data_IF_520749989773
#
_entry.id   IF_520749989773
#
_cell.length_a   1.000
_cell.length_b   1.000
_cell.length_c   1.000
_cell.angle_alpha   90.00
_cell.angle_beta   90.00
_cell.angle_gamma   90.00
#
_symmetry.space_group_name_H-M   'P 1'
#
loop_
_entity.id
_entity.type
_entity.pdbx_description
1 polymer ?
#
# COMPACT_ATOMS: atom_id res chain seq x y z
N UNK A 1 -0.64 -19.73 -40.43
CA UNK A 1 0.31 -19.74 -38.55
C UNK A 1 -0.54 -20.57 -37.47
N UNK A 2 0.42 -21.46 -37.30
CA UNK A 2 0.20 -22.42 -36.76
C UNK A 2 0.28 -21.76 -34.88
N UNK A 3 -0.88 -21.99 -34.70
CA UNK A 3 -1.65 -22.24 -32.67
C UNK A 3 -0.46 -22.92 -32.34
N UNK A 4 1.11 -22.86 -32.03
CA UNK A 4 1.65 -23.82 -31.08
C UNK A 4 0.81 -23.65 -29.73
N UNK A 5 -0.24 -25.40 -29.25
CA UNK A 5 -0.88 -25.60 -27.78
C UNK A 5 0.42 -26.42 -27.64
N UNK A 6 1.26 -25.41 -27.05
CA UNK A 6 2.23 -25.52 -25.35
C UNK A 6 1.36 -25.69 -24.30
N UNK A 7 1.36 -26.93 -24.29
CA UNK A 7 0.87 -27.53 -22.79
C UNK A 7 1.69 -28.14 -22.21
N UNK A 8 2.20 -27.06 -21.18
CA UNK A 8 3.21 -27.73 -20.19
C UNK A 8 2.39 -28.08 -18.66
N UNK A 9 2.65 -29.30 -18.52
CA UNK A 9 1.27 -29.58 -17.77
C UNK A 9 1.64 -30.84 -16.55
N UNK A 10 2.66 -30.62 -15.26
CA UNK A 10 2.96 -31.65 -14.63
C UNK A 10 1.57 -31.83 -13.55
N UNK A 11 1.26 -33.61 -13.49
CA UNK A 11 0.33 -34.20 -12.63
C UNK A 11 0.63 -35.41 -12.08
N UNK A 12 0.65 -34.89 -10.52
CA UNK A 12 0.33 -36.02 -9.81
C UNK A 12 -1.21 -36.26 -9.50
N UNK A 13 -0.86 -37.55 -7.99
CA UNK A 13 -2.47 -37.62 -7.71
C UNK A 13 -3.05 -36.78 -7.05
N UNK A 14 -2.40 -35.65 -6.32
CA UNK A 14 -2.76 -34.77 -5.61
C UNK A 14 -2.46 -33.25 -6.07
N UNK A 15 -1.67 -33.41 -7.03
CA UNK A 15 -1.05 -31.97 -7.12
C UNK A 15 -0.88 -31.79 -8.62
N UNK A 16 -1.65 -30.33 -9.39
CA UNK A 16 -1.45 -29.77 -10.84
C UNK A 16 -0.35 -29.24 -10.90
N UNK A 17 0.38 -29.18 -11.39
CA UNK A 17 1.01 -27.72 -11.98
C UNK A 17 1.03 -27.42 -13.36
N UNK A 18 0.21 -26.31 -13.62
CA UNK A 18 0.22 -25.76 -14.47
C UNK A 18 1.41 -24.67 -15.18
N UNK A 19 2.38 -24.69 -16.40
CA UNK A 19 3.28 -24.31 -16.77
C UNK A 19 2.81 -23.08 -18.20
N UNK A 20 2.94 -23.53 -18.98
CA UNK A 20 2.33 -22.49 -20.29
C UNK A 20 1.04 -22.82 -21.09
N UNK A 21 0.23 -22.16 -20.87
CA UNK A 21 -1.14 -22.70 -21.62
C UNK A 21 -1.92 -21.35 -21.84
N UNK A 22 -1.91 -22.25 -23.53
CA UNK A 22 -2.94 -21.13 -23.98
C UNK A 22 -4.44 -21.74 -24.58
N UNK A 23 -5.72 -21.57 -24.19
CA UNK A 23 -7.02 -22.05 -25.08
C UNK A 23 -7.79 -21.06 -25.61
N UNK A 24 -8.37 -21.17 -26.61
CA UNK A 24 -9.31 -20.59 -27.56
C UNK A 24 -10.79 -20.81 -26.80
N UNK A 25 -10.91 -21.33 -25.61
CA UNK A 25 -11.95 -21.53 -25.15
C UNK A 25 -11.90 -21.32 -23.62
N UNK A 26 -13.21 -21.67 -22.98
CA UNK A 26 -13.16 -22.09 -21.45
C UNK A 26 -12.41 -22.89 -21.04
N UNK A 27 -11.29 -22.80 -19.63
CA UNK A 27 -10.76 -23.90 -18.87
C UNK A 27 -11.57 -23.82 -17.86
N UNK A 28 -11.77 -24.90 -16.89
CA UNK A 28 -11.97 -25.38 -15.81
C UNK A 28 -11.28 -26.34 -14.76
N UNK A 29 -10.15 -26.13 -13.89
CA UNK A 29 -10.07 -27.50 -13.57
C UNK A 29 -9.98 -27.77 -11.82
N UNK A 30 -10.14 -28.93 -11.88
CA UNK A 30 -10.52 -29.15 -10.28
C UNK A 30 -9.51 -30.17 -9.91
N UNK A 31 -9.05 -29.76 -8.77
CA UNK A 31 -7.95 -30.82 -8.29
C UNK A 31 -7.31 -30.49 -6.94
N UNK A 32 -6.85 -31.15 -6.14
CA UNK A 32 -6.66 -31.37 -4.85
C UNK A 32 -5.64 -30.25 -4.11
N UNK A 33 -4.47 -29.69 -5.21
CA UNK A 33 -3.80 -28.70 -4.86
C UNK A 33 -3.41 -28.52 -6.65
N UNK A 34 -3.33 -26.89 -6.89
CA UNK A 34 -3.09 -26.31 -7.98
C UNK A 34 -2.22 -25.68 -8.10
N UNK A 35 -0.77 -25.02 -8.70
CA UNK A 35 -0.19 -24.31 -8.64
C UNK A 35 0.22 -24.22 -10.12
N UNK A 36 0.52 -22.24 -10.14
CA UNK A 36 0.71 -21.91 -11.72
C UNK A 36 1.65 -21.42 -11.70
N UNK A 37 2.93 -21.89 -12.38
CA UNK A 37 4.00 -21.64 -13.14
C UNK A 37 4.76 -20.43 -14.18
N UNK A 38 3.39 -20.91 -15.08
CA UNK A 38 3.40 -20.50 -16.17
C UNK A 38 2.14 -19.43 -16.66
N UNK A 39 2.42 -18.93 -17.97
CA UNK A 39 0.97 -17.95 -18.34
C UNK A 39 0.60 -19.13 -18.73
N UNK A 40 -1.46 -18.80 -18.35
CA UNK A 40 -2.51 -19.27 -18.81
C UNK A 40 -3.38 -18.27 -19.38
N UNK A 41 -3.40 -18.79 -20.29
CA UNK A 41 -4.51 -18.09 -21.11
C UNK A 41 -5.50 -18.49 -21.99
N UNK A 42 -6.69 -17.97 -21.48
CA UNK A 42 -8.08 -18.24 -22.48
C UNK A 42 -8.99 -17.13 -22.96
N UNK A 43 -9.55 -17.76 -24.31
CA UNK A 43 -10.48 -16.39 -24.82
C UNK A 43 -11.99 -16.32 -24.16
N UNK A 44 -12.30 -17.01 -22.86
CA UNK A 44 -13.29 -16.71 -22.68
C UNK A 44 -13.30 -17.07 -21.31
N UNK A 45 -13.64 -17.88 -20.35
CA UNK A 45 -12.77 -17.82 -18.69
C UNK A 45 -11.91 -18.87 -18.46
N UNK A 46 -11.18 -18.47 -17.23
CA UNK A 46 -10.49 -19.51 -16.51
C UNK A 46 -11.07 -19.94 -15.19
N UNK A 47 -11.30 -21.33 -14.83
CA UNK A 47 -11.46 -21.59 -13.20
C UNK A 47 -10.70 -22.66 -12.78
N UNK A 48 -9.87 -22.55 -12.04
CA UNK A 48 -9.18 -23.28 -11.43
C UNK A 48 -9.77 -23.45 -9.24
N UNK A 49 -9.97 -24.49 -9.23
CA UNK A 49 -10.90 -24.66 -8.09
C UNK A 49 -10.03 -25.99 -6.86
N UNK A 50 -9.40 -25.75 -6.14
CA UNK A 50 -8.85 -26.62 -5.47
C UNK A 50 -9.07 -26.98 -4.17
N UNK A 51 -9.36 -28.29 -3.75
CA UNK A 51 -9.22 -28.90 -2.63
C UNK A 51 -9.16 -27.82 -1.95
N UNK A 52 -7.62 -27.95 -1.54
CA UNK A 52 -6.62 -27.53 -0.45
C UNK A 52 -6.02 -26.22 -1.46
N UNK A 53 -4.94 -25.35 -1.71
CA UNK A 53 -4.18 -24.10 -1.89
C UNK A 53 -4.34 -23.95 -3.42
N UNK A 54 -4.28 -22.89 -3.58
CA UNK A 54 -4.64 -22.34 -5.34
C UNK A 54 -2.66 -21.99 -4.63
N UNK A 55 -1.55 -21.63 -5.74
CA UNK A 55 -0.92 -20.81 -5.81
C UNK A 55 -0.17 -20.31 -7.31
N UNK A 56 -0.24 -18.93 -6.88
CA UNK A 56 0.62 -18.27 -8.47
C UNK A 56 2.12 -18.29 -8.24
N UNK A 57 2.65 -18.63 -8.71
CA UNK A 57 4.47 -18.32 -8.11
C UNK A 57 4.86 -17.18 -9.08
N UNK A 58 6.19 -17.09 -8.67
CA UNK A 58 6.33 -15.56 -9.37
C UNK A 58 6.21 -15.61 -10.71
N UNK A 59 5.89 -14.41 -11.49
CA UNK A 59 5.80 -14.33 -12.89
C UNK A 59 4.79 -15.60 -13.43
N UNK A 60 4.13 -16.01 -12.85
CA UNK A 60 2.90 -16.65 -13.26
C UNK A 60 1.74 -15.69 -13.64
N UNK A 61 1.03 -15.63 -14.87
CA UNK A 61 0.49 -14.81 -15.33
C UNK A 61 -1.13 -16.07 -15.62
N UNK A 62 -2.68 -15.45 -15.16
CA UNK A 62 -3.61 -15.96 -15.84
C UNK A 62 -4.62 -14.86 -16.41
N UNK A 63 -4.94 -14.95 -17.26
CA UNK A 63 -5.47 -14.07 -18.74
C UNK A 63 -6.58 -15.22 -18.92
N UNK A 64 -7.65 -14.41 -18.63
CA UNK A 64 -8.92 -14.55 -19.03
C UNK A 64 -9.63 -13.35 -20.26
N UNK A 65 -10.08 -13.47 -21.10
CA UNK A 65 -11.07 -12.29 -21.95
C UNK A 65 -12.60 -12.20 -21.16
N UNK A 66 -12.94 -13.36 -20.22
CA UNK A 66 -14.00 -13.17 -19.98
C UNK A 66 -13.28 -13.88 -18.20
N UNK A 67 -14.46 -14.57 -17.28
CA UNK A 67 -13.77 -14.52 -15.94
C UNK A 67 -12.75 -15.22 -15.17
N UNK A 68 -12.37 -15.06 -14.58
CA UNK A 68 -11.23 -15.56 -14.27
C UNK A 68 -11.96 -15.93 -12.81
N UNK A 69 -11.68 -17.17 -12.11
CA UNK A 69 -12.33 -17.64 -10.72
C UNK A 69 -10.73 -18.52 -10.16
N UNK A 70 -10.15 -18.27 -8.97
CA UNK A 70 -9.10 -18.87 -8.47
C UNK A 70 -9.93 -19.45 -6.85
N UNK A 71 -10.43 -20.80 -6.71
CA UNK A 71 -11.36 -21.07 -5.57
C UNK A 71 -10.32 -22.19 -4.99
N UNK A 72 -10.29 -21.45 -3.41
CA UNK A 72 -9.82 -22.52 -2.42
C UNK A 72 -10.94 -23.26 -1.17
N UNK A 73 -11.40 -24.44 -1.43
CA UNK A 73 -12.33 -24.82 -0.81
C UNK A 73 -11.90 -25.06 0.73
N UNK A 74 -11.03 -25.46 1.19
CA UNK A 74 -10.50 -25.76 2.37
C UNK A 74 -8.59 -25.12 2.97
N UNK A 75 -8.07 -24.83 1.75
CA UNK A 75 -7.01 -24.16 2.22
C UNK A 75 -7.03 -22.40 1.97
N UNK A 76 -5.75 -22.04 1.05
CA UNK A 76 -5.46 -20.80 0.91
C UNK A 76 -5.36 -20.68 -0.62
N UNK A 77 -5.45 -19.07 -1.28
CA UNK A 77 -4.87 -18.79 -2.49
C UNK A 77 -3.83 -17.78 -2.27
N UNK A 78 -2.36 -18.32 -2.60
CA UNK A 78 -1.09 -17.84 -2.60
C UNK A 78 -0.68 -16.92 -3.86
N UNK A 79 -0.43 -15.90 -4.26
CA UNK A 79 0.01 -14.95 -5.34
C UNK A 79 1.13 -14.14 -5.01
N UNK A 80 2.22 -14.90 -5.55
CA UNK A 80 3.09 -13.96 -5.25
C UNK A 80 3.92 -13.46 -6.49
N UNK A 81 4.25 -11.93 -6.77
CA UNK A 81 4.70 -11.58 -8.18
C UNK A 81 3.89 -12.01 -8.99
N UNK A 82 2.74 -12.38 -9.17
CA UNK A 82 1.73 -13.06 -10.13
C UNK A 82 0.55 -11.62 -10.89
N UNK A 83 0.24 -12.22 -12.09
CA UNK A 83 -0.76 -11.12 -12.29
C UNK A 83 -1.85 -11.81 -12.58
N UNK A 84 -3.30 -11.88 -12.15
CA UNK A 84 -4.49 -12.60 -12.53
C UNK A 84 -5.51 -11.49 -13.56
N UNK A 85 -6.13 -11.63 -14.35
CA UNK A 85 -6.71 -11.02 -15.36
C UNK A 85 -7.75 -11.35 -15.47
N UNK A 86 -8.99 -10.56 -15.50
CA UNK A 86 -10.14 -10.90 -16.67
C UNK A 86 -11.27 -10.16 -15.86
N UNK A 87 -12.49 -9.84 -17.38
CA UNK A 87 -13.18 -9.08 -17.14
C UNK A 87 -14.36 -9.15 -15.41
N UNK A 88 -14.23 -10.21 -14.71
CA UNK A 88 -14.33 -10.63 -13.29
C UNK A 88 -12.98 -11.56 -12.83
N UNK A 89 -12.68 -10.49 -11.85
CA UNK A 89 -11.99 -11.64 -11.23
C UNK A 89 -12.73 -12.01 -9.50
N UNK A 90 -12.20 -13.44 -9.45
CA UNK A 90 -12.72 -13.93 -7.96
C UNK A 90 -11.85 -14.49 -7.56
N UNK A 91 -11.38 -14.24 -6.40
CA UNK A 91 -10.49 -15.06 -5.63
C UNK A 91 -11.04 -15.28 -4.18
N UNK A 92 -11.54 -16.97 -4.31
CA UNK A 92 -12.13 -17.66 -2.59
C UNK A 92 -11.60 -18.42 -2.04
N UNK A 93 -11.56 -18.13 -1.30
CA UNK A 93 -10.49 -18.75 -0.26
C UNK A 93 -11.07 -19.61 0.88
N UNK A 94 -11.30 -20.41 1.65
CA UNK A 94 -11.64 -21.04 2.91
C UNK A 94 -10.71 -20.43 4.01
N UNK A 95 -9.88 -20.31 3.70
CA UNK A 95 -8.95 -19.80 4.93
C UNK A 95 -8.21 -18.27 4.11
N UNK A 96 -7.18 -18.57 3.64
CA UNK A 96 -6.48 -16.80 3.45
C UNK A 96 -6.12 -16.77 2.12
N UNK A 97 -6.06 -15.22 1.74
CA UNK A 97 -5.84 -15.00 0.30
C UNK A 97 -4.62 -14.09 0.69
N UNK A 98 -3.26 -14.62 0.33
CA UNK A 98 -2.12 -13.77 0.48
C UNK A 98 -1.77 -13.46 -1.59
N UNK A 99 -1.69 -12.10 -1.11
CA UNK A 99 -0.84 -11.47 -2.48
C UNK A 99 -0.03 -10.21 -2.09
N UNK A 100 1.25 -10.98 -2.75
CA UNK A 100 2.50 -10.79 -2.28
C UNK A 100 3.09 -10.22 -3.38
N UNK A 101 3.72 -9.40 -3.07
CA UNK A 101 4.92 -8.59 -4.42
C UNK A 101 6.13 -9.68 -3.77
N UNK A 102 6.71 -9.84 -4.98
CA UNK A 102 8.85 -10.11 -4.93
C UNK A 102 9.39 -9.35 -4.89
N UNK A 103 10.25 -9.10 -3.84
CA UNK A 103 11.94 -8.41 -3.83
C UNK A 103 12.79 -9.41 -3.49
N UNK A 104 13.63 -8.69 -4.09
CA UNK A 104 15.05 -9.27 -4.03
C UNK A 104 15.94 -7.78 -3.09
N UNK A 105 16.76 -8.21 -3.17
CA UNK A 105 17.50 -7.43 -2.28
C UNK A 105 18.42 -5.93 -3.66
N UNK A 106 18.45 -6.06 -4.47
CA UNK A 106 18.99 -5.78 -6.03
C UNK A 106 17.53 -4.78 -6.84
N UNK A 107 15.88 -5.27 -6.61
CA UNK A 107 15.49 -5.02 -7.50
C UNK A 107 14.19 -3.89 -7.05
N UNK A 108 13.52 -3.36 -8.11
CA UNK A 108 12.15 -3.11 -7.49
C UNK A 108 11.42 -4.23 -7.12
N UNK A 109 10.22 -3.86 -6.12
CA UNK A 109 8.89 -4.65 -5.75
C UNK A 109 8.25 -4.93 -6.92
N UNK A 110 7.97 -6.64 -7.78
CA UNK A 110 7.65 -7.17 -8.96
C UNK A 110 6.39 -7.42 -7.88
N UNK A 111 5.38 -6.01 -8.14
CA UNK A 111 4.07 -6.21 -7.64
C UNK A 111 3.20 -7.33 -7.97
N UNK A 112 2.39 -8.11 -7.25
CA UNK A 112 0.96 -8.67 -7.85
C UNK A 112 0.25 -7.98 -8.37
N UNK A 113 -0.18 -8.07 -9.44
CA UNK A 113 -1.26 -7.40 -10.13
C UNK A 113 -2.98 -8.30 -10.52
N UNK A 114 -3.87 -7.82 -10.02
CA UNK A 114 -5.18 -8.25 -9.97
C UNK A 114 -5.79 -7.54 -10.77
N UNK A 115 -5.56 -7.44 -12.12
CA UNK A 115 -6.50 -6.58 -12.90
C UNK A 115 -7.71 -6.45 -13.78
N UNK A 116 -8.29 -5.89 -14.47
CA UNK A 116 -9.58 -6.38 -15.38
C UNK A 116 -9.16 -6.25 -16.58
N UNK A 117 -9.30 -7.53 -17.72
CA UNK A 117 -9.29 -7.02 -18.83
C UNK A 117 -9.53 -6.21 -19.73
N UNK A 118 -8.49 -5.48 -20.75
CA UNK A 118 -9.48 -4.75 -21.74
C UNK A 118 -10.32 -5.13 -22.83
N UNK A 119 -10.88 -6.22 -22.68
CA UNK A 119 -12.19 -7.10 -23.14
C UNK A 119 -13.46 -6.47 -23.46
N UNK A 120 -13.65 -6.20 -25.09
CA UNK A 120 -14.75 -6.15 -25.83
C UNK A 120 -16.43 -6.84 -24.71
N UNK A 121 -16.67 -6.45 -24.44
CA UNK A 121 -18.28 -7.26 -23.34
C UNK A 121 -18.50 -8.12 -24.80
N UNK A 122 -19.23 -9.73 -24.67
CA UNK A 122 -19.88 -10.07 -25.45
C UNK A 122 -20.73 -11.01 -24.24
N UNK A 123 -21.87 -10.13 -24.44
CA UNK A 123 -23.15 -10.38 -24.27
C UNK A 123 -23.61 -9.69 -22.94
N UNK A 124 -25.07 -9.12 -23.06
CA UNK A 124 -25.84 -8.37 -21.76
C UNK A 124 -25.96 -9.07 -21.44
N UNK A 125 -25.53 -8.89 -19.93
CA UNK A 125 -26.43 -9.14 -18.99
C UNK A 125 -26.35 -9.31 -17.39
N UNK A 126 -26.53 -7.91 -16.65
CA UNK A 126 -26.62 -7.64 -15.05
C UNK A 126 -25.60 -7.75 -13.78
N UNK A 127 -24.16 -8.56 -15.07
CA UNK A 127 -23.11 -8.90 -13.90
C UNK A 127 -22.40 -7.18 -13.68
N UNK A 128 -22.26 -6.47 -12.68
CA UNK A 128 -21.41 -5.24 -12.57
C UNK A 128 -20.17 -5.93 -12.31
N UNK A 129 -19.02 -5.40 -13.39
CA UNK A 129 -17.72 -6.03 -13.43
C UNK A 129 -17.16 -5.85 -12.31
N UNK A 130 -17.26 -6.76 -11.53
CA UNK A 130 -16.38 -6.35 -10.15
C UNK A 130 -14.76 -7.65 -9.87
N UNK A 131 -13.64 -6.97 -9.33
CA UNK A 131 -12.72 -8.00 -8.35
C UNK A 131 -13.32 -8.12 -7.24
N UNK A 132 -13.65 -9.65 -6.86
CA UNK A 132 -13.71 -9.74 -5.35
C UNK A 132 -12.67 -10.73 -4.56
N UNK A 133 -12.02 -10.56 -3.67
CA UNK A 133 -11.49 -11.41 -2.90
C UNK A 133 -11.74 -11.83 -1.94
N UNK A 134 -12.47 -12.54 -1.55
CA UNK A 134 -12.76 -13.13 -0.21
C UNK A 134 -11.63 -14.58 0.49
N UNK A 135 -11.84 -14.32 1.50
CA UNK A 135 -11.18 -15.19 2.73
C UNK A 135 -11.91 -16.08 3.96
N UNK A 136 -12.11 -16.96 4.44
CA UNK A 136 -12.86 -17.36 5.15
C UNK A 136 -11.80 -17.19 6.68
N UNK A 137 -10.75 -16.48 6.42
CA UNK A 137 -9.85 -16.07 7.83
C UNK A 137 -9.95 -14.60 7.36
N UNK A 138 -7.96 -14.29 6.53
CA UNK A 138 -7.37 -13.17 6.09
C UNK A 138 -6.98 -12.86 5.05
N UNK A 139 -7.00 -11.53 4.76
CA UNK A 139 -6.57 -11.43 3.08
C UNK A 139 -5.43 -10.35 3.18
N UNK A 140 -4.26 -11.06 2.86
CA UNK A 140 -2.93 -9.83 3.14
C UNK A 140 -2.55 -9.21 1.78
N UNK A 141 -2.54 -7.79 1.51
CA UNK A 141 -1.75 -7.32 0.16
C UNK A 141 -0.79 -6.75 0.46
N UNK A 142 0.45 -7.17 0.08
CA UNK A 142 1.71 -6.69 0.23
C UNK A 142 1.87 -6.22 -0.91
N UNK A 143 2.37 -4.62 -1.40
CA UNK A 143 2.66 -3.88 -2.63
C UNK A 143 2.26 -4.60 -3.45
N UNK A 144 0.79 -4.92 -3.53
CA UNK A 144 -0.08 -5.64 -4.46
C UNK A 144 -0.66 -4.23 -5.12
N UNK A 145 -1.29 -4.62 -6.67
CA UNK A 145 -1.94 -3.83 -6.97
C UNK A 145 -3.73 -4.52 -7.06
N UNK A 146 -4.42 -3.94 -6.95
CA UNK A 146 -6.17 -4.18 -7.12
C UNK A 146 -7.11 -3.64 -7.45
N UNK A 147 -7.15 -3.95 -8.66
CA UNK A 147 -7.95 -2.73 -9.20
C UNK A 147 -9.21 -3.53 -10.74
N UNK A 148 -9.87 -2.44 -10.87
CA UNK A 148 -11.28 -3.08 -12.02
C UNK A 148 -11.49 -1.70 -12.13
N UNK A 149 -12.18 -1.39 -13.50
CA UNK A 149 -13.05 -0.16 -13.95
C UNK A 149 -14.33 -0.21 -13.48
N UNK A 150 -14.85 -1.10 -12.35
CA UNK A 150 -16.02 -1.47 -11.63
C UNK A 150 -15.51 -1.78 -10.21
N UNK A 151 -16.65 -2.15 -9.42
CA UNK A 151 -16.22 -2.08 -7.84
C UNK A 151 -15.20 -3.48 -7.41
N UNK A 152 -14.28 -2.77 -6.80
CA UNK A 152 -13.34 -4.10 -6.07
C UNK A 152 -14.61 -4.79 -4.95
N UNK A 153 -13.56 -6.02 -4.63
CA UNK A 153 -14.84 -6.48 -3.00
C UNK A 153 -13.36 -7.09 -2.69
N UNK A 154 -13.30 -6.56 -1.11
CA UNK A 154 -12.00 -7.99 -0.07
C UNK A 154 -12.75 -7.52 0.68
N UNK A 155 -13.39 -8.81 1.21
CA UNK A 155 -13.49 -9.26 2.73
C UNK A 155 -13.25 -10.24 2.78
N UNK A 156 -13.33 -10.58 4.41
CA UNK A 156 -12.41 -11.16 5.22
C UNK A 156 -13.35 -11.81 6.63
N UNK A 157 -13.29 -12.96 6.88
CA UNK A 157 -13.61 -12.60 8.16
C UNK A 157 -13.19 -12.44 9.55
N UNK A 158 -11.81 -12.62 9.36
CA UNK A 158 -10.70 -12.08 10.35
C UNK A 158 -10.21 -10.34 9.48
N UNK A 159 -8.73 -10.71 9.65
CA UNK A 159 -8.54 -9.09 9.03
C UNK A 159 -8.18 -9.11 7.61
N UNK A 160 -8.20 -7.77 7.11
CA UNK A 160 -8.13 -7.21 6.09
C UNK A 160 -6.48 -6.37 6.11
N UNK A 161 -5.85 -6.94 5.84
CA UNK A 161 -4.26 -6.23 6.07
C UNK A 161 -3.84 -5.45 4.52
N UNK A 162 -2.74 -4.24 4.65
CA UNK A 162 -2.53 -3.78 3.46
C UNK A 162 -1.35 -2.88 3.72
N UNK A 163 -0.41 -3.42 3.14
CA UNK A 163 1.20 -3.04 3.26
C UNK A 163 2.06 -2.65 2.31
N UNK A 164 2.87 -1.38 2.30
CA UNK A 164 3.91 -1.30 1.41
C UNK A 164 4.63 -1.65 1.31
N UNK A 165 5.69 -2.07 0.27
CA UNK A 165 7.15 -2.62 0.24
C UNK A 165 7.67 -1.10 0.32
N UNK A 166 9.14 -1.34 1.49
CA UNK A 166 10.21 -0.43 1.30
C UNK A 166 11.29 -0.81 0.69
N UNK A 167 11.81 -0.31 -0.04
CA UNK A 167 13.13 -0.17 -0.79
C UNK A 167 14.39 0.48 -0.55
N UNK A 168 15.62 -0.05 -0.51
CA UNK A 168 17.15 1.24 -0.18
C UNK A 168 17.41 1.65 -1.34
N UNK A 169 17.62 2.55 -1.57
CA UNK A 169 18.38 3.43 -2.75
C UNK A 169 19.21 4.43 -2.51
N UNK A 170 20.53 4.29 -3.16
CA UNK A 170 21.79 5.11 -2.87
C UNK A 170 21.99 5.68 -3.98
N UNK A 171 22.32 6.70 -3.75
CA UNK A 171 23.17 7.37 -5.33
C UNK A 171 24.10 8.37 -4.36
N UNK A 172 25.38 8.06 -5.40
CA UNK A 172 26.37 8.63 -5.08
C UNK A 172 27.22 9.32 -6.35
N UNK A 173 27.52 11.13 -6.14
CA UNK A 173 27.89 11.67 -6.43
C UNK A 173 29.19 12.14 -6.25
N UNK A 174 30.01 12.25 -7.29
CA UNK A 174 31.64 12.59 -6.63
C UNK A 174 31.79 14.04 -7.85
N UNK A 175 32.20 15.46 -7.25
CA UNK A 175 32.46 16.51 -7.94
C UNK A 175 34.03 16.73 -7.82
N UNK A 176 35.06 17.09 -8.70
CA UNK A 176 35.98 17.66 -8.35
C UNK A 176 36.52 19.40 -9.07
N UNK A 177 36.83 19.82 -8.15
CA UNK A 177 36.72 21.26 -8.51
C UNK A 177 38.09 22.00 -8.17
N UNK A 178 38.63 23.05 -8.40
CA UNK A 178 39.75 24.04 -8.38
C UNK A 178 40.59 23.51 -8.99
N UNK A 179 41.74 24.54 -9.55
CA UNK A 179 42.89 23.94 -10.05
C UNK A 179 43.43 23.11 -10.29
N UNK A 180 43.67 21.96 -11.34
CA UNK A 180 43.91 21.02 -11.83
C UNK A 180 43.08 19.86 -10.79
N UNK A 181 41.82 20.14 -10.05
CA UNK A 181 40.78 19.17 -9.42
C UNK A 181 40.81 18.85 -8.07
N UNK A 182 41.87 19.74 -7.51
CA UNK A 182 42.62 19.32 -6.51
C UNK A 182 41.12 19.76 -5.78
N UNK A 183 40.21 19.99 -4.96
CA UNK A 183 39.04 19.86 -4.19
C UNK A 183 38.43 18.06 -4.47
N UNK A 184 37.58 17.45 -3.81
CA UNK A 184 37.17 16.56 -3.71
C UNK A 184 35.84 16.43 -3.10
N UNK A 185 34.65 16.85 -3.51
CA UNK A 185 33.08 16.60 -2.94
C UNK A 185 32.50 15.07 -3.50
N UNK A 186 32.73 14.42 -1.97
CA UNK A 186 31.43 13.08 -2.56
C UNK A 186 30.53 13.29 -2.19
N UNK A 187 29.07 13.27 -2.56
CA UNK A 187 27.87 13.57 -2.05
C UNK A 187 27.06 11.56 -2.15
N UNK A 188 26.88 11.10 -0.85
CA UNK A 188 26.09 10.22 -1.39
C UNK A 188 24.61 9.84 -0.52
N UNK A 189 23.77 10.17 -1.10
CA UNK A 189 22.05 10.41 -0.76
C UNK A 189 21.61 8.77 -0.57
N UNK A 190 21.28 8.28 0.12
CA UNK A 190 20.52 7.01 1.00
C UNK A 190 19.05 7.24 0.84
N UNK A 191 18.13 6.73 0.53
CA UNK A 191 16.63 7.08 0.91
C UNK A 191 16.13 5.70 0.72
N UNK A 192 14.37 5.61 1.44
CA UNK A 192 13.52 4.73 1.40
C UNK A 192 12.27 4.69 -0.14
N UNK A 193 12.39 3.97 -0.92
CA UNK A 193 11.35 4.11 -2.12
C UNK A 193 10.58 3.20 -1.29
N UNK A 194 9.29 3.82 -1.45
CA UNK A 194 8.17 3.00 -1.26
C UNK A 194 6.93 2.58 -2.01
N UNK A 195 7.47 1.19 -2.50
CA UNK A 195 5.74 0.42 -3.30
C UNK A 195 4.66 0.34 -2.45
N UNK A 196 3.68 1.55 -2.61
CA UNK A 196 2.34 1.41 -2.26
C UNK A 196 1.41 0.38 -2.64
N UNK A 197 0.78 -0.30 -1.94
CA UNK A 197 -0.19 -1.18 -2.35
C UNK A 197 -1.49 -0.46 -2.85
N UNK A 198 -2.38 -0.60 -3.76
CA UNK A 198 -3.48 -0.08 -4.30
C UNK A 198 -4.49 -0.83 -4.28
N UNK A 199 -5.65 -0.34 -3.69
CA UNK A 199 -6.94 -1.33 -3.57
C UNK A 199 -8.26 -0.25 -4.39
N UNK A 200 -9.50 -0.80 -4.88
CA UNK A 200 -10.40 -0.08 -4.88
C UNK A 200 -11.41 -0.54 -4.26
N UNK A 201 -11.90 -0.90 -2.47
CA UNK A 201 -12.75 -1.03 -1.98
C UNK A 201 -12.81 -1.92 -0.43
N UNK A 202 -14.07 -1.85 0.18
CA UNK A 202 -13.99 -2.15 1.61
C UNK A 202 -14.27 -3.81 1.49
N UNK A 203 -14.65 -4.05 2.48
CA UNK A 203 -14.70 -5.23 3.70
C UNK A 203 -16.08 -5.46 4.55
N UNK A 204 -16.48 -6.18 4.85
CA UNK A 204 -17.14 -6.43 6.47
C UNK A 204 -16.82 -7.12 7.44
N UNK A 205 -16.19 -7.72 7.45
CA UNK A 205 -15.81 -8.31 8.81
C UNK A 205 -14.30 -8.69 9.17
N UNK A 206 -14.04 -8.46 10.66
CA UNK A 206 -12.86 -8.65 11.83
C UNK A 206 -12.35 -6.83 11.34
N UNK A 207 -11.04 -6.63 11.46
CA UNK A 207 -10.34 -5.47 11.52
C UNK A 207 -9.75 -5.03 10.34
N UNK A 208 -9.86 -3.90 9.76
CA UNK A 208 -9.07 -3.23 8.30
C UNK A 208 -7.59 -2.50 8.91
N UNK A 209 -6.60 -3.15 8.64
CA UNK A 209 -5.18 -1.91 8.54
C UNK A 209 -4.38 -1.48 7.58
N UNK A 210 -4.45 -0.58 6.52
CA UNK A 210 -3.96 -0.12 5.85
C UNK A 210 -3.01 0.71 6.04
N UNK A 211 -1.75 0.41 5.52
CA UNK A 211 -0.23 1.16 5.95
C UNK A 211 0.34 1.43 4.76
N UNK A 212 0.46 3.06 4.37
CA UNK A 212 1.04 3.43 3.19
C UNK A 212 0.19 3.08 1.80
N UNK A 213 -0.93 2.62 2.23
CA UNK A 213 -1.39 2.17 0.64
C UNK A 213 -2.51 3.18 -0.04
N UNK A 214 -2.92 3.21 -1.20
CA UNK A 214 -3.42 4.25 -2.30
C UNK A 214 -4.88 3.08 -2.55
N UNK A 215 -5.69 3.89 -1.84
CA UNK A 215 -7.51 3.23 -2.03
C UNK A 215 -7.93 4.48 -2.68
N UNK A 216 -8.25 4.15 -3.82
CA UNK A 216 -8.65 4.75 -5.13
C UNK A 216 -10.56 4.72 -5.11
N UNK A 217 -11.40 4.78 -4.57
CA UNK A 217 -12.97 4.46 -5.24
C UNK A 217 -13.17 5.30 -6.74
N UNK A 218 -13.77 5.08 -7.44
CA UNK A 218 -14.58 5.74 -8.62
C UNK A 218 -15.17 6.44 -8.17
N UNK A 219 -16.40 6.19 -7.69
CA UNK A 219 -17.45 6.39 -7.06
C UNK A 219 -17.15 7.09 -5.61
N UNK A 220 -17.35 6.09 -5.03
CA UNK A 220 -17.19 5.93 -3.25
C UNK A 220 -16.35 4.68 -3.13
N UNK A 221 -16.00 5.17 -1.88
CA UNK A 221 -14.84 4.00 -0.99
C UNK A 221 -15.77 3.43 0.41
N UNK A 222 -16.13 2.21 0.76
CA UNK A 222 -16.61 2.18 1.91
C UNK A 222 -15.50 1.12 2.43
N UNK A 223 -15.43 1.52 4.01
CA UNK A 223 -14.51 0.52 4.90
C UNK A 223 -15.05 0.56 5.90
N UNK A 224 -15.64 -1.03 6.14
CA UNK A 224 -15.94 -1.87 7.23
C UNK A 224 -15.50 -2.45 8.16
N UNK A 225 -15.25 -2.40 9.45
CA UNK A 225 -14.87 -3.20 9.81
C UNK A 225 -15.53 -3.58 10.99
N UNK A 226 -15.53 -5.02 11.74
CA UNK A 226 -16.39 -5.41 12.90
C UNK A 226 -15.48 -4.49 14.40
N UNK A 227 -14.40 -4.49 14.01
CA UNK A 227 -13.35 -4.10 15.06
C UNK A 227 -12.53 -3.08 14.20
N UNK A 228 -11.34 -2.71 14.77
CA UNK A 228 -11.09 -1.79 14.33
C UNK A 228 -10.60 -1.39 12.48
N UNK A 229 -10.94 0.47 12.65
CA UNK A 229 -10.11 0.33 10.98
C UNK A 229 -9.02 1.28 11.39
N UNK A 230 -7.67 0.90 11.07
CA UNK A 230 -6.62 1.78 11.13
C UNK A 230 -5.92 2.17 9.34
N UNK A 231 -6.11 3.61 9.46
CA UNK A 231 -4.89 4.14 8.07
C UNK A 231 -4.08 4.64 8.55
N UNK A 232 -2.50 3.75 8.32
CA UNK A 232 -1.79 4.37 8.49
C UNK A 232 -0.55 4.12 7.85
N UNK A 233 0.54 5.42 8.20
CA UNK A 233 1.79 6.21 7.25
C UNK A 233 2.70 5.26 7.86
N UNK A 234 3.87 5.00 7.21
CA UNK A 234 4.79 4.67 7.19
C UNK A 234 6.29 5.49 7.11
N UNK A 235 7.00 5.81 8.19
CA UNK A 235 8.06 6.23 8.67
C UNK A 235 9.00 5.72 7.64
N UNK A 236 9.85 6.65 7.13
CA UNK A 236 11.20 5.93 6.29
C UNK A 236 12.10 6.90 6.75
N UNK A 237 13.60 6.87 6.03
CA UNK A 237 14.92 7.94 6.25
C UNK A 237 15.09 8.16 4.62
N UNK A 238 15.79 9.21 4.93
CA UNK A 238 16.75 9.92 3.86
C UNK A 238 18.27 10.41 4.60
N UNK A 239 19.61 10.01 4.42
CA UNK A 239 20.69 10.06 4.86
C UNK A 239 21.39 10.41 3.51
N UNK A 240 21.59 11.74 3.97
CA UNK A 240 22.32 12.42 3.05
C UNK A 240 23.91 12.25 3.97
N UNK A 241 24.67 11.40 3.01
CA UNK A 241 25.97 12.04 3.78
C UNK A 241 27.07 12.74 2.73
N UNK A 242 27.72 13.90 3.21
CA UNK A 242 28.58 14.95 2.37
C UNK A 242 30.23 14.88 2.95
N UNK A 243 31.09 13.99 2.41
CA UNK A 243 32.54 13.98 2.39
C UNK A 243 33.19 14.90 1.37
N UNK A 244 33.52 15.82 1.99
CA UNK A 244 34.56 16.88 1.58
C UNK A 244 36.07 17.25 1.75
N UNK A 245 37.04 16.55 1.00
CA UNK A 245 38.68 16.61 1.37
C UNK A 245 39.37 17.58 -0.02
N UNK A 246 40.45 18.38 1.12
CA UNK A 246 41.73 18.92 0.10
C UNK A 246 42.19 18.23 0.18
N UNK A 247 43.16 18.51 -1.16
CA UNK A 247 44.50 17.84 -2.05
C UNK A 247 45.46 17.46 -0.41
N UNK A 248 45.88 18.19 -0.05
CA UNK A 248 46.95 18.15 1.18
C UNK A 248 46.34 17.64 2.69
N UNK A 249 44.86 16.83 2.63
CA UNK A 249 44.30 16.27 3.90
C UNK A 249 44.34 17.61 4.63
N UNK A 250 44.42 18.82 4.04
CA UNK A 250 44.42 20.13 4.99
C UNK A 250 43.08 20.28 6.22
N UNK A 251 42.41 20.05 4.93
CA UNK A 251 40.52 20.28 5.43
C UNK A 251 39.95 19.36 4.80
N UNK A 252 39.54 18.35 6.03
CA UNK A 252 38.57 17.55 6.03
C UNK A 252 36.94 17.61 6.12
N UNK A 253 36.03 17.79 5.80
CA UNK A 253 34.60 17.78 6.38
C UNK A 253 33.58 16.76 6.12
N UNK A 254 33.23 16.01 7.11
CA UNK A 254 32.07 15.43 7.36
C UNK A 254 31.07 16.17 7.37
N UNK A 255 29.99 15.58 6.84
CA UNK A 255 28.11 15.77 7.08
C UNK A 255 27.69 14.86 7.12
N UNK A 256 26.80 14.63 7.91
CA UNK A 256 25.76 13.84 8.17
C UNK A 256 24.60 14.45 8.00
N UNK A 257 22.96 14.47 7.19
CA UNK A 257 21.90 14.89 7.07
C UNK A 257 20.81 13.57 7.28
N UNK A 258 20.31 13.29 8.10
CA UNK A 258 19.26 12.20 8.07
C UNK A 258 18.15 13.36 8.51
N UNK A 259 17.07 12.80 7.60
CA UNK A 259 15.41 13.65 7.30
C UNK A 259 14.48 11.94 7.43
N UNK A 260 13.29 12.10 8.36
CA UNK A 260 12.55 11.43 8.43
C UNK A 260 11.43 11.81 7.47
N UNK A 261 10.76 11.02 6.87
CA UNK A 261 9.50 10.94 5.42
C UNK A 261 8.53 10.10 6.14
N UNK A 262 7.39 10.39 6.38
CA UNK A 262 6.30 9.68 6.16
C UNK A 262 5.31 9.27 4.53
N UNK A 263 5.45 8.49 5.17
CA UNK A 263 3.99 8.14 3.48
C UNK A 263 2.71 7.80 4.20
N UNK A 264 1.74 8.24 4.25
CA UNK A 264 0.64 7.93 4.51
C UNK A 264 -0.29 7.03 3.61
N UNK A 265 -1.05 6.28 3.92
CA UNK A 265 -2.09 5.68 3.36
C UNK A 265 -2.88 7.23 2.71
N UNK A 266 -3.57 6.83 2.02
CA UNK A 266 -4.35 7.76 0.78
C UNK A 266 -5.70 7.23 0.24
N UNK A 267 -6.68 7.87 0.49
CA UNK A 267 -7.97 7.52 0.22
C UNK A 267 -8.31 8.45 -0.98
N UNK A 268 -8.78 8.37 -2.26
CA UNK A 268 -9.69 9.17 -2.85
C UNK A 268 -10.69 8.33 -3.40
N UNK A 269 -11.72 9.61 -3.81
CA UNK A 269 -12.70 9.11 -4.35
C UNK A 269 -13.71 10.65 -5.55
N UNK A 270 -13.76 10.28 -5.59
CA UNK A 270 -14.30 11.16 -7.48
C UNK A 270 -15.68 11.61 -7.69
N UNK A 271 -16.14 10.88 -7.27
CA UNK A 271 -17.99 11.30 -7.17
C UNK A 271 -18.25 11.61 -6.36
N UNK A 272 -19.40 12.23 -6.33
CA UNK A 272 -20.69 13.16 -5.25
C UNK A 272 -20.98 12.05 -4.16
N UNK A 273 -20.91 11.08 -4.58
CA UNK A 273 -21.31 9.73 -3.87
C UNK A 273 -20.96 9.82 -2.17
N UNK A 274 -21.25 9.69 -1.25
CA UNK A 274 -20.65 9.47 0.15
C UNK A 274 -19.74 8.08 -0.04
N UNK A 275 -18.49 8.21 0.82
CA UNK A 275 -17.75 7.76 1.53
C UNK A 275 -17.81 7.24 2.97
N UNK A 276 -17.49 6.31 3.00
CA UNK A 276 -17.70 5.70 4.31
C UNK A 276 -16.66 4.86 5.19
N UNK A 277 -16.16 5.49 6.44
CA UNK A 277 -15.35 4.57 7.25
C UNK A 277 -16.10 4.17 8.27
N UNK A 278 -16.25 2.86 8.69
CA UNK A 278 -16.73 2.03 9.82
C UNK A 278 -16.00 1.10 10.54
N UNK A 279 -16.34 1.66 12.19
CA UNK A 279 -16.24 0.09 13.30
C UNK A 279 -17.20 0.11 13.74
N UNK A 280 -18.10 -1.30 13.94
CA UNK A 280 -18.78 -1.58 15.11
C UNK A 280 -18.66 -1.68 16.36
N UNK A 281 -17.31 -2.39 16.83
CA UNK A 281 -16.95 -2.74 17.97
C UNK A 281 -15.36 -1.73 18.08
N UNK A 282 -15.13 -1.37 17.65
CA UNK A 282 -13.50 -0.80 17.80
C UNK A 282 -12.97 0.84 17.34
N UNK A 283 -11.98 0.74 17.15
CA UNK A 283 -11.84 2.38 16.83
C UNK A 283 -11.48 2.50 15.11
N UNK A 284 -11.74 4.02 14.58
CA UNK A 284 -10.96 4.19 13.57
C UNK A 284 -9.81 4.96 14.24
N UNK A 285 -8.79 4.97 13.22
CA UNK A 285 -7.34 5.73 13.85
C UNK A 285 -6.78 5.83 12.14
N UNK A 286 -7.19 7.32 12.01
CA UNK A 286 -6.12 7.73 11.12
C UNK A 286 -5.08 8.57 11.64
N UNK A 287 -3.41 8.23 10.91
CA UNK A 287 -2.30 8.62 11.49
C UNK A 287 -1.57 8.60 10.14
N UNK A 288 -1.05 10.25 10.02
CA UNK A 288 -0.20 10.98 8.82
C UNK A 288 -0.84 10.15 7.61
N UNK A 289 -2.53 10.11 7.17
CA UNK A 289 -2.93 9.42 6.16
C UNK A 289 -3.47 11.25 5.61
N UNK A 290 -3.82 10.64 3.92
CA UNK A 290 -4.99 11.97 3.56
C UNK A 290 -6.12 11.51 2.78
N UNK A 291 -7.01 12.08 3.26
CA UNK A 291 -8.70 11.56 2.52
C UNK A 291 -8.83 12.29 1.42
N UNK A 292 -9.18 12.48 0.64
CA UNK A 292 -9.90 13.31 -0.31
C UNK A 292 -10.86 12.94 -1.36
N UNK A 293 -12.08 12.94 -0.44
CA UNK A 293 -13.22 12.88 -0.88
C UNK A 293 -14.05 13.45 -1.82
N UNK A 294 -14.28 13.66 -3.11
CA UNK A 294 -15.42 14.71 -3.76
C UNK A 294 -16.71 14.93 -3.09
N UNK A 295 -17.09 13.62 -2.45
CA UNK A 295 -18.71 13.72 -1.71
C UNK A 295 -18.33 14.07 -0.36
N UNK A 296 -19.82 13.76 0.27
CA UNK A 296 -19.74 13.45 1.83
C UNK A 296 -18.55 12.03 2.35
N UNK A 297 -18.06 12.48 3.67
CA UNK A 297 -17.39 11.87 4.28
C UNK A 297 -18.11 11.09 5.28
N UNK A 298 -18.32 10.38 5.79
CA UNK A 298 -18.83 9.68 7.52
C UNK A 298 -17.63 8.58 7.78
N UNK A 299 -17.27 9.08 9.00
CA UNK A 299 -16.58 8.01 9.67
C UNK A 299 -17.25 8.03 10.98
N UNK A 300 -17.14 6.79 11.49
CA UNK A 300 -18.27 5.95 12.32
C UNK A 300 -17.61 5.20 13.05
N UNK A 301 -17.58 5.21 14.57
CA UNK A 301 -16.92 3.87 15.41
C UNK A 301 -18.41 4.07 16.38
N UNK A 302 -19.16 2.80 15.78
CA UNK A 302 -20.61 2.96 16.67
C UNK A 302 -20.05 2.31 18.24
N UNK A 303 -18.94 1.62 18.92
CA UNK A 303 -18.39 1.07 20.19
C UNK A 303 -17.06 1.70 20.99
N UNK A 304 -16.57 2.92 19.99
CA UNK A 304 -15.09 3.26 20.18
C UNK A 304 -14.77 4.31 20.00
N UNK A 305 -13.57 4.65 19.41
CA UNK A 305 -13.23 6.57 19.30
C UNK A 305 -12.86 6.52 17.83
N UNK A 306 -12.56 7.34 16.98
CA UNK A 306 -12.43 7.67 16.31
C UNK A 306 -11.28 8.94 16.60
N UNK A 307 -10.21 8.56 16.13
CA UNK A 307 -8.93 9.75 16.16
C UNK A 307 -8.43 9.95 14.81
N UNK A 308 -7.84 10.75 14.64
CA UNK A 308 -6.64 11.87 14.10
C UNK A 308 -5.89 12.47 14.24
N UNK A 309 -4.41 10.99 14.48
CA UNK A 309 -2.94 11.73 14.93
C UNK A 309 -2.16 12.12 13.86
N UNK A 310 -1.50 13.21 13.94
CA UNK A 310 -0.39 13.78 13.34
C UNK A 310 0.89 12.87 14.00
N UNK A 311 2.05 12.62 13.23
CA UNK A 311 3.18 11.81 13.13
C UNK A 311 4.30 13.27 13.36
N UNK A 312 5.51 13.37 14.39
CA UNK A 312 6.25 14.25 14.50
C UNK A 312 7.31 13.47 13.64
N UNK A 313 7.63 14.18 12.74
CA UNK A 313 9.46 13.45 11.93
C UNK A 313 10.12 14.43 12.17
N UNK A 314 11.57 14.11 12.20
CA UNK A 314 12.52 14.28 12.60
C UNK A 314 13.92 14.59 11.59
N UNK A 315 14.50 15.40 11.73
CA UNK A 315 15.53 15.71 11.09
C UNK A 315 16.74 15.92 11.93
N UNK A 316 17.74 15.37 11.74
CA UNK A 316 18.92 15.71 12.64
C UNK A 316 20.33 15.92 11.33
N UNK A 317 21.29 16.97 11.74
CA UNK A 317 22.45 17.01 11.28
C UNK A 317 23.65 17.14 12.16
N UNK A 318 24.65 16.54 11.52
CA UNK A 318 26.02 16.36 12.05
C UNK A 318 26.90 16.74 10.79
N UNK A 319 27.51 17.90 11.32
CA UNK A 319 28.76 18.03 10.81
C UNK A 319 30.13 18.12 11.79
N UNK A 320 31.01 17.31 11.16
CA UNK A 320 33.00 17.47 11.59
C UNK A 320 33.40 17.94 10.68
N UNK A 321 34.03 19.18 11.45
CA UNK A 321 35.25 19.61 10.60
C UNK A 321 36.56 19.44 11.24
N UNK A 322 37.67 18.80 10.38
CA UNK A 322 38.68 18.47 10.77
C UNK A 322 40.18 19.95 9.88
N UNK A 323 40.52 20.74 10.98
CA UNK A 323 41.22 21.85 10.31
C UNK A 323 42.90 21.54 10.19
N UNK A 324 43.80 21.82 9.94
CA UNK A 324 45.21 21.76 9.88
C UNK A 324 45.46 23.22 9.63
N UNK A 325 45.55 24.08 11.17
CA UNK A 325 46.39 25.26 10.86
C UNK A 325 47.91 25.28 10.37
N UNK A 326 48.45 25.68 9.29
CA UNK A 326 49.49 25.54 8.88
C UNK A 326 50.66 26.58 9.45
N UNK A 327 50.13 27.80 10.25
CA UNK A 327 50.20 29.19 11.15
C UNK A 327 50.86 29.01 12.17
N UNK A 328 50.26 27.54 12.62
CA UNK A 328 49.52 27.08 14.28
C UNK A 328 50.37 25.80 14.80
N UNK A 329 50.79 25.14 13.54
CA UNK A 329 50.80 23.76 13.40
C UNK A 329 49.64 22.76 14.14
N UNK A 330 48.47 23.51 14.49
CA UNK A 330 47.46 22.68 14.90
C UNK A 330 46.71 22.31 14.54
N UNK A 331 45.67 20.99 14.86
CA UNK A 331 44.78 20.47 14.36
C UNK A 331 43.51 21.13 15.02
N UNK A 332 42.55 21.32 14.21
CA UNK A 332 41.10 21.77 15.23
C UNK A 332 39.95 21.34 14.53
N UNK A 333 39.31 20.36 15.47
CA UNK A 333 38.37 19.87 15.24
C UNK A 333 36.85 20.24 15.68
N UNK A 334 36.16 20.51 15.08
CA UNK A 334 34.85 20.88 15.00
C UNK A 334 33.35 20.14 15.29
N UNK A 335 32.44 19.84 16.18
CA UNK A 335 31.49 19.26 15.84
C UNK A 335 30.23 20.05 16.04
N UNK A 336 29.30 19.63 15.52
CA UNK A 336 28.10 20.57 15.10
C UNK A 336 26.81 19.58 15.26
N UNK A 337 25.65 19.51 16.24
CA UNK A 337 24.53 18.85 15.84
C UNK A 337 23.63 19.96 15.90
N UNK A 338 22.30 19.76 15.19
CA UNK A 338 21.19 20.54 15.06
C UNK A 338 20.35 19.09 14.58
N UNK A 339 18.68 19.72 15.62
CA UNK A 339 17.57 18.85 15.18
C UNK A 339 16.87 19.78 15.06
N UNK A 340 16.11 19.56 14.70
CA UNK A 340 14.70 20.30 13.60
C UNK A 340 13.58 19.35 13.53
N UNK A 341 12.50 19.52 14.05
CA UNK A 341 11.22 18.74 14.36
C UNK A 341 9.75 19.52 12.88
N UNK A 342 9.29 18.54 12.10
CA UNK A 342 8.15 19.12 11.23
C UNK A 342 7.60 17.99 11.77
N UNK A 343 5.71 18.47 11.56
CA UNK A 343 4.70 17.82 11.64
C UNK A 343 4.24 17.13 10.41
N UNK A 344 3.71 15.83 10.55
CA UNK A 344 3.15 15.17 9.20
C UNK A 344 1.86 15.12 9.57
N UNK A 345 0.91 15.98 9.43
CA UNK A 345 -0.39 16.04 9.73
C UNK A 345 -1.13 14.88 8.93
N UNK A 346 -2.06 13.81 9.18
CA UNK A 346 -3.34 13.55 8.68
C UNK A 346 -4.25 14.58 7.99
N UNK A 347 -4.91 14.75 6.93
CA UNK A 347 -5.46 15.50 5.83
C UNK A 347 -6.76 14.96 5.57
N UNK A 348 -8.14 15.57 5.42
CA UNK A 348 -8.94 14.88 5.50
C UNK A 348 -9.75 16.32 4.03
N UNK A 349 -10.13 16.00 3.67
CA UNK A 349 -10.62 16.64 2.42
C UNK A 349 -12.18 16.07 1.88
N UNK A 350 -12.90 16.39 2.27
CA UNK A 350 -14.47 16.50 1.94
C UNK A 350 -15.95 17.35 1.59
N UNK A 351 -16.32 17.06 1.01
CA UNK A 351 -17.72 17.99 0.83
C UNK A 351 -18.30 18.36 2.10
N UNK A 352 -19.07 17.29 3.06
CA UNK A 352 -19.43 16.96 4.13
C UNK A 352 -18.23 16.26 5.16
N UNK A 353 -17.78 16.58 6.31
CA UNK A 353 -17.25 15.73 7.18
C UNK A 353 -18.49 15.47 8.27
N UNK A 354 -18.98 13.80 8.78
CA UNK A 354 -19.73 13.39 9.41
C UNK A 354 -18.90 12.52 10.77
N UNK A 355 -18.49 12.37 11.94
CA UNK A 355 -17.73 11.67 12.76
C UNK A 355 -18.74 11.53 13.64
N UNK A 356 -19.06 10.19 13.48
CA UNK A 356 -19.80 9.87 15.07
C UNK A 356 -19.01 8.47 15.75
N UNK A 357 -18.78 9.03 17.24
CA UNK A 357 -18.79 8.36 17.88
C UNK A 357 -19.46 8.37 19.05
N UNK A 358 -19.52 6.97 19.93
CA UNK A 358 -20.19 6.86 21.39
C UNK A 358 -19.09 6.44 22.37
N UNK A 359 -17.91 6.72 22.09
CA UNK A 359 -17.03 7.21 23.31
C UNK A 359 -17.08 8.56 24.21
N UNK A 360 -16.98 8.02 25.47
CA UNK A 360 -16.42 9.39 26.26
C UNK A 360 -15.73 10.65 25.65
N UNK A 361 -14.80 10.52 24.87
CA UNK A 361 -13.77 11.77 24.10
C UNK A 361 -13.53 11.48 22.75
N UNK A 362 -13.71 12.76 22.70
CA UNK A 362 -13.76 12.64 20.75
C UNK A 362 -12.38 13.42 20.66
N UNK A 363 -11.30 13.03 20.38
CA UNK A 363 -10.37 14.03 20.56
C UNK A 363 -10.21 14.33 18.08
N UNK A 364 -10.62 15.32 18.10
CA UNK A 364 -10.23 15.87 16.60
C UNK A 364 -9.88 16.85 16.74
N UNK A 365 -8.51 16.78 16.37
CA UNK A 365 -7.66 18.03 15.91
C UNK A 365 -7.29 17.54 14.48
N UNK A 366 -8.53 18.40 14.28
CA UNK A 366 -8.59 18.71 12.95
C UNK A 366 -8.05 20.38 12.17
N UNK A 367 -7.35 20.33 11.22
CA UNK A 367 -6.32 21.80 10.67
C UNK A 367 -7.66 21.95 9.82
N UNK A 368 -8.16 23.22 10.21
CA UNK A 368 -9.02 23.90 9.25
C UNK A 368 -9.36 23.94 8.01
N UNK A 369 -9.71 22.98 6.85
CA UNK A 369 -10.00 23.44 5.30
C UNK A 369 -11.23 24.20 5.48
N UNK A 370 -11.97 24.81 4.52
CA UNK A 370 -12.77 26.19 4.46
C UNK A 370 -14.01 25.37 4.40
N UNK A 371 -14.29 24.32 5.06
CA UNK A 371 -15.68 23.51 4.72
C UNK A 371 -16.29 23.34 6.02
N UNK A 372 -17.53 23.18 5.83
CA UNK A 372 -18.84 23.24 7.63
C UNK A 372 -18.54 22.03 8.27
N UNK A 373 -18.07 21.89 9.38
CA UNK A 373 -18.16 21.04 10.23
C UNK A 373 -19.32 20.21 10.78
N UNK A 374 -20.09 19.19 10.89
CA UNK A 374 -21.10 18.98 11.87
C UNK A 374 -20.55 18.15 12.66
N UNK A 375 -20.11 17.74 14.38
CA UNK A 375 -20.09 16.92 15.30
C UNK A 375 -21.41 16.76 15.69
N UNK A 376 -21.97 15.56 15.84
CA UNK A 376 -23.39 15.43 16.16
C UNK A 376 -22.70 14.19 17.68
N UNK A 377 -23.03 14.56 18.75
CA UNK A 377 -22.85 14.24 19.62
C UNK A 377 -24.03 13.56 20.60
N UNK A 378 -23.82 12.29 20.25
CA UNK A 378 -25.25 11.39 21.52
C UNK A 378 -25.49 12.26 22.72
N UNK A 379 -26.71 12.51 23.74
CA UNK A 379 -26.84 13.77 24.74
C UNK A 379 -26.20 12.70 25.29
N UNK A 380 -25.03 12.94 26.40
CA UNK A 380 -25.71 12.99 27.81
C UNK A 380 -24.53 13.98 28.22
N UNK A 381 -23.26 14.35 27.69
CA UNK A 381 -21.90 14.77 28.89
C UNK A 381 -21.81 15.79 28.15
N UNK A 382 -21.44 17.29 28.26
CA UNK A 382 -20.34 17.82 27.87
C UNK A 382 -19.25 18.78 28.07
N UNK A 383 -18.42 18.38 27.40
CA UNK A 383 -17.41 19.21 26.73
C UNK A 383 -16.77 18.86 25.57
N UNK A 384 -16.84 19.90 25.08
CA UNK A 384 -16.09 20.17 23.91
C UNK A 384 -14.29 20.91 23.87
N UNK A 385 -13.58 19.90 24.05
CA UNK A 385 -11.92 20.97 24.23
C UNK A 385 -11.42 20.72 22.27
N UNK A 386 -11.70 21.97 21.59
CA UNK A 386 -10.79 22.62 20.66
C UNK A 386 -9.79 22.99 21.23
N UNK A 387 -8.40 22.67 21.35
CA UNK A 387 -7.18 23.25 21.28
C UNK A 387 -6.53 23.78 20.40
N UNK A 388 -6.94 25.38 19.73
CA UNK A 388 -6.00 25.79 18.53
C UNK A 388 -5.40 26.63 19.42
N UNK A 389 -3.73 25.88 19.16
CA UNK A 389 -2.76 26.54 19.59
C UNK A 389 -2.78 27.50 18.23
N UNK A 390 -1.99 29.14 18.16
CA UNK A 390 -1.89 29.42 16.71
C UNK A 390 -0.29 29.78 16.69
#
# INVERSE_FOLDING_TARGET
>A
MEVRNSLDLAMTDERLILGNLSRNCSLSLKFKEIDIIGQVSTSKSFRAEAENDVSLQRGAEVKSAGSTELISTKGSINMTAATVQGNDVLLDAAKDVNILAHKTANSRAEASHIKRGDGKEYGKQGRKEAVRIKAGRDVDLYASRVGGKGDVIVQAKGNITTRAATTERSHTTSKRSGLFGMKKKTETTKWTEIDRSSINSGGEEGSITSTATDIHGKDSAYLHAKHDVKLLDLVTRKVTTTDSSSWWGLSNSHSEKTQELSAGTSLVTKSDDPSIIKSDLGNVLIEGSTIDCQGDLQTIAENGRVDFRERVLNTWETTETSGFNPLALSFTAGTTKTRTQQMAGSSVNAKNLEVKANGTETDANVSKGKNSFKVELDKEHDEIKTDTEF
#
